data_IF_178969060929
#
_entry.id   IF_178969060929
#
_cell.length_a   1.000
_cell.length_b   1.000
_cell.length_c   1.000
_cell.angle_alpha   90.00
_cell.angle_beta   90.00
_cell.angle_gamma   90.00
#
_symmetry.space_group_name_H-M   'P 1'
#
loop_
_entity.id
_entity.type
_entity.pdbx_description
1 polymer ?
#
# COMPACT_ATOMS: atom_id res chain seq x y z
N UNK A 1 12.97 -13.37 14.63
CA UNK A 1 13.32 -13.53 13.27
C UNK A 1 11.83 -13.93 12.71
N UNK A 2 11.88 -13.11 11.56
CA UNK A 2 10.28 -13.06 10.91
C UNK A 2 10.68 -14.42 10.20
N UNK A 3 10.17 -15.93 10.27
CA UNK A 3 10.47 -17.33 9.49
C UNK A 3 9.30 -17.25 8.85
N UNK A 4 8.58 -16.58 8.16
CA UNK A 4 7.48 -16.89 7.34
C UNK A 4 8.31 -17.04 5.88
N UNK A 5 7.81 -17.88 5.38
CA UNK A 5 8.68 -18.01 3.71
C UNK A 5 7.58 -17.71 2.79
N UNK A 6 8.00 -16.88 2.04
CA UNK A 6 7.22 -16.43 0.93
C UNK A 6 6.50 -16.85 0.30
N UNK A 7 4.91 -16.57 0.36
CA UNK A 7 3.83 -17.64 -0.31
C UNK A 7 4.23 -17.46 -1.83
N UNK A 8 3.96 -18.48 -2.61
CA UNK A 8 3.87 -18.40 -4.34
C UNK A 8 2.18 -17.54 -4.70
N UNK A 9 2.17 -16.25 -4.98
CA UNK A 9 1.10 -16.11 -5.50
C UNK A 9 0.61 -16.03 -7.29
N UNK A 10 -0.36 -16.77 -7.40
CA UNK A 10 -0.45 -16.88 -8.72
C UNK A 10 -1.55 -16.03 -9.23
N UNK A 11 -1.26 -15.65 -10.89
CA UNK A 11 -2.35 -14.76 -11.51
C UNK A 11 -3.82 -15.00 -10.95
N UNK A 12 -4.04 -16.71 -11.37
CA UNK A 12 -5.17 -16.79 -11.17
C UNK A 12 -6.36 -17.09 -10.03
N UNK A 13 -5.44 -16.38 -8.72
CA UNK A 13 -5.98 -15.56 -7.50
C UNK A 13 -6.49 -14.21 -7.40
N UNK A 14 -5.86 -13.57 -8.70
CA UNK A 14 -5.97 -12.25 -8.71
C UNK A 14 -7.44 -11.86 -7.86
N UNK A 15 -7.42 -10.96 -7.28
CA UNK A 15 -8.88 -10.49 -7.00
C UNK A 15 -8.42 -8.72 -6.59
N UNK A 16 -9.58 -7.74 -7.15
CA UNK A 16 -8.99 -6.74 -7.55
C UNK A 16 -9.24 -6.06 -5.46
N UNK A 17 -8.74 -5.58 -5.10
CA UNK A 17 -8.78 -5.07 -3.95
C UNK A 17 -9.97 -4.16 -2.92
N UNK A 18 -10.05 -4.30 -1.75
CA UNK A 18 -11.23 -3.90 -1.34
C UNK A 18 -11.61 -2.04 -0.84
N UNK A 19 -10.06 -1.76 -1.04
CA UNK A 19 -10.07 -0.68 -1.46
C UNK A 19 -9.25 0.82 -2.40
N UNK A 20 -9.57 1.24 -3.06
CA UNK A 20 -9.13 2.19 -3.45
C UNK A 20 -8.41 3.18 -3.18
N UNK A 21 -7.58 3.93 -3.58
CA UNK A 21 -6.54 4.79 -3.15
C UNK A 21 -6.73 5.75 -4.33
N UNK A 22 -7.21 7.09 -4.26
CA UNK A 22 -7.40 7.78 -5.24
C UNK A 22 -6.27 9.37 -5.31
N UNK A 23 -5.76 9.55 -4.20
CA UNK A 23 -5.14 10.74 -4.08
C UNK A 23 -4.05 10.29 -2.82
N UNK A 24 -2.51 9.99 -3.11
CA UNK A 24 -1.53 9.84 -1.94
C UNK A 24 -0.94 11.28 -1.94
N UNK A 25 -0.54 11.78 -0.87
CA UNK A 25 -0.25 13.17 -0.46
C UNK A 25 1.27 12.52 0.69
N UNK A 26 2.21 12.78 0.23
CA UNK A 26 3.97 12.24 0.35
C UNK A 26 4.38 13.43 0.73
N UNK A 27 4.98 13.66 2.06
CA UNK A 27 5.77 14.47 2.57
C UNK A 27 7.17 14.09 3.07
N UNK A 28 8.69 14.50 2.33
CA UNK A 28 9.73 13.73 2.52
C UNK A 28 10.22 14.97 3.36
N UNK A 29 10.81 14.89 4.69
CA UNK A 29 11.88 15.92 5.20
C UNK A 29 12.95 14.64 5.44
N UNK A 30 14.17 15.29 4.87
CA UNK A 30 15.39 14.70 4.35
C UNK A 30 16.22 15.22 5.99
N UNK A 31 17.02 14.75 6.35
CA UNK A 31 17.95 14.79 7.11
C UNK A 31 19.36 13.98 6.98
N UNK A 32 20.17 14.31 7.66
CA UNK A 32 21.87 13.75 6.15
C UNK A 32 21.52 12.06 6.91
N UNK A 33 21.09 11.77 8.11
CA UNK A 33 21.57 9.50 8.22
C UNK A 33 20.18 9.27 7.91
N UNK A 34 18.90 9.87 7.72
CA UNK A 34 17.94 9.80 7.77
C UNK A 34 16.38 10.15 7.16
N UNK A 35 15.60 9.97 6.55
CA UNK A 35 14.63 10.68 5.94
C UNK A 35 13.49 9.92 7.04
N UNK A 36 12.33 10.81 6.68
CA UNK A 36 10.85 11.22 7.43
C UNK A 36 9.99 11.22 6.13
N UNK A 37 8.96 10.09 6.12
CA UNK A 37 7.89 9.95 4.86
C UNK A 37 6.67 9.84 5.73
N UNK A 38 6.33 11.41 5.32
CA UNK A 38 4.46 10.97 5.64
C UNK A 38 3.94 10.57 4.78
N UNK A 39 2.93 9.99 4.93
CA UNK A 39 1.93 9.19 3.75
C UNK A 39 0.38 9.87 3.96
N UNK A 40 -0.11 10.37 3.71
CA UNK A 40 -1.37 11.04 3.79
C UNK A 40 -2.41 10.36 2.39
N UNK A 41 -3.33 9.10 2.71
CA UNK A 41 -4.06 8.49 1.59
C UNK A 41 -5.39 8.65 1.64
N UNK A 42 -6.01 9.16 0.67
CA UNK A 42 -7.43 9.24 0.84
C UNK A 42 -7.90 8.02 -0.18
N UNK A 43 -8.69 7.36 0.61
CA UNK A 43 -9.06 5.77 -0.13
C UNK A 43 -10.57 5.44 0.36
N UNK A 44 -10.99 4.93 -0.67
CA UNK A 44 -12.45 4.93 -1.09
C UNK A 44 -12.73 3.40 -1.08
N UNK A 45 -13.90 3.00 -0.50
CA UNK A 45 -14.34 1.27 -1.07
C UNK A 45 -14.01 1.40 -2.17
N UNK A 46 -13.40 -0.07 -2.82
CA UNK A 46 -13.52 -0.10 -4.17
C UNK A 46 -15.15 -0.85 -4.41
N UNK A 47 -15.97 0.08 -5.84
CA UNK A 47 -17.42 0.28 -6.13
C UNK A 47 -17.03 -1.44 -6.60
N UNK A 48 -16.54 -2.30 -7.80
CA UNK A 48 -16.58 -3.34 -7.86
C UNK A 48 -16.72 -4.52 -6.69
N UNK A 49 -16.58 -4.35 -5.66
CA UNK A 49 -16.72 -5.20 -4.60
C UNK A 49 -17.81 -5.15 -3.64
N UNK A 50 -18.66 -4.08 -3.66
CA UNK A 50 -19.75 -3.81 -3.20
C UNK A 50 -20.87 -4.41 -4.00
#
# INVERSE_FOLDING_TARGET
MRTEQPKMIYLKDYQAPEYLIDETNLTFELFDDHSLVHAQLVMRRNPERG
#
